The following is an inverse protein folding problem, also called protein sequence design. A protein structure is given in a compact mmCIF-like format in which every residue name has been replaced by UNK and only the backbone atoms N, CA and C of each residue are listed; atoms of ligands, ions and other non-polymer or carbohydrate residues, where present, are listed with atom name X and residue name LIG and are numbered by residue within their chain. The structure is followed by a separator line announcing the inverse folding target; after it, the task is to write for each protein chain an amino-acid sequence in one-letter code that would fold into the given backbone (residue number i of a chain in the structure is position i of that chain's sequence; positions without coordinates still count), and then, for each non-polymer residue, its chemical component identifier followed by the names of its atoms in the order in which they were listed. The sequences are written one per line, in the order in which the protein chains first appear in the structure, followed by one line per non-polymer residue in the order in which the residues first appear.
data_IF_641943583993
#
_entry.id   IF_641943583993
#
_cell.length_a   1.000
_cell.length_b   1.000
_cell.length_c   1.000
_cell.angle_alpha   90.00
_cell.angle_beta   90.00
_cell.angle_gamma   90.00
#
_symmetry.space_group_name_H-M   'P 1'
#
loop_
_entity.id
_entity.type
_entity.pdbx_description
1 polymer ?
#
# COMPACT_ATOMS: atom_id res chain seq x y z
N UNK A 1 4.32 -26.24 -7.90
CA UNK A 1 2.83 -25.21 -7.08
C UNK A 1 3.54 -24.59 -6.00
N UNK A 2 4.36 -23.02 -6.06
CA UNK A 2 5.16 -22.85 -5.46
C UNK A 2 5.63 -21.30 -4.79
N UNK A 3 4.32 -20.69 -5.31
CA UNK A 3 4.70 -19.30 -5.29
C UNK A 3 3.20 -18.45 -4.38
N UNK A 4 2.45 -19.45 -3.86
CA UNK A 4 1.93 -18.78 -2.63
C UNK A 4 2.10 -18.56 -1.37
N UNK A 5 3.39 -19.29 -0.71
CA UNK A 5 3.85 -18.79 0.39
C UNK A 5 5.14 -17.49 0.31
N UNK A 6 5.19 -17.48 -1.01
CA UNK A 6 6.05 -16.00 -0.96
C UNK A 6 5.52 -15.02 -0.96
N UNK A 7 5.15 -14.40 0.23
CA UNK A 7 4.43 -13.21 0.02
C UNK A 7 5.86 -12.23 -0.16
N UNK A 8 5.00 -11.81 -1.71
CA UNK A 8 6.29 -10.94 -2.40
C UNK A 8 5.99 -9.71 -2.55
N UNK A 9 5.27 -9.12 -0.78
CA UNK A 9 5.47 -8.07 -0.94
C UNK A 9 6.60 -6.72 -0.83
N UNK A 10 7.56 -7.66 -0.39
CA UNK A 10 9.25 -6.88 -0.48
C UNK A 10 9.03 -6.55 -2.31
N UNK A 11 9.29 -7.53 -2.65
CA UNK A 11 9.34 -7.30 -4.54
C UNK A 11 8.33 -6.36 -4.78
N UNK A 12 6.93 -6.85 -4.73
CA UNK A 12 5.75 -5.37 -4.69
C UNK A 12 6.36 -3.86 -4.15
N UNK A 13 6.49 -3.76 -3.07
CA UNK A 13 7.34 -2.64 -2.37
C UNK A 13 7.95 -2.03 -3.39
N UNK A 14 9.18 -3.00 -3.79
CA UNK A 14 11.04 -2.41 -4.64
C UNK A 14 10.37 -1.69 -5.82
N UNK A 15 9.41 -2.48 -7.00
CA UNK A 15 8.65 -2.24 -7.95
C UNK A 15 7.80 -0.78 -8.11
N UNK A 16 6.86 -0.92 -7.06
CA UNK A 16 6.25 0.41 -7.01
C UNK A 16 7.29 1.96 -6.33
N UNK A 17 7.86 1.41 -5.72
CA UNK A 17 9.00 2.41 -4.84
C UNK A 17 9.83 3.04 -6.20
N UNK A 18 10.57 1.89 -7.07
CA UNK A 18 11.28 2.50 -8.39
C UNK A 18 10.32 2.90 -9.41
N UNK A 19 8.94 2.81 -9.38
CA UNK A 19 7.85 3.28 -10.46
C UNK A 19 7.70 4.67 -10.24
N UNK A 20 7.65 4.74 -8.93
CA UNK A 20 7.39 6.01 -8.02
C UNK A 20 8.55 7.10 -8.76
N UNK A 21 9.78 6.98 -8.50
CA UNK A 21 11.22 7.31 -8.87
C UNK A 21 10.78 8.03 -10.04
N UNK A 22 10.27 7.55 -11.18
CA UNK A 22 10.01 8.32 -12.77
C UNK A 22 8.83 8.67 -12.80
N UNK A 23 7.57 8.59 -12.12
CA UNK A 23 6.59 9.05 -12.61
C UNK A 23 5.78 9.10 -11.00
N UNK A 24 4.72 9.82 -10.51
CA UNK A 24 3.85 9.98 -9.57
C UNK A 24 3.11 8.26 -9.66
N UNK A 25 2.62 7.91 -8.46
CA UNK A 25 1.84 7.20 -8.53
C UNK A 25 0.53 7.77 -8.91
N UNK A 26 -0.32 6.36 -9.50
CA UNK A 26 -2.33 6.38 -9.10
C UNK A 26 -2.46 6.60 -7.75
N UNK A 27 -3.52 6.38 -7.52
CA UNK A 27 -4.68 5.73 -5.73
C UNK A 27 -4.69 4.27 -6.13
N UNK A 28 -4.60 4.30 -7.24
CA UNK A 28 -4.67 2.35 -6.65
C UNK A 28 -3.22 1.59 -6.67
N UNK A 29 -2.04 2.42 -7.27
CA UNK A 29 -0.83 1.81 -6.88
C UNK A 29 -0.15 2.15 -5.92
N UNK A 30 -0.51 3.34 -5.62
CA UNK A 30 -0.59 4.11 -3.62
C UNK A 30 -1.16 3.01 -2.88
N UNK A 31 -2.18 2.66 -3.25
CA UNK A 31 -3.20 1.61 -2.51
C UNK A 31 -2.16 0.68 -2.22
N UNK A 32 -1.92 -0.15 -3.47
CA UNK A 32 -0.92 -1.38 -3.75
C UNK A 32 0.30 -1.46 -2.77
N UNK A 33 1.26 -0.18 -3.02
CA UNK A 33 2.06 0.23 -2.21
C UNK A 33 1.72 -0.33 -0.75
N UNK A 34 0.59 0.79 -0.36
CA UNK A 34 0.41 0.92 1.36
C UNK A 34 0.38 -0.42 2.18
N UNK A 35 -0.49 -1.80 1.49
CA UNK A 35 -1.03 -2.84 1.56
C UNK A 35 -0.15 -3.80 1.59
N UNK A 36 0.81 -3.47 0.92
CA UNK A 36 2.31 -4.70 1.10
C UNK A 36 3.64 -3.89 1.56
N UNK A 37 3.36 -2.80 2.00
CA UNK A 37 4.01 -1.85 3.69
C UNK A 37 3.49 -2.88 4.48
N UNK A 38 2.50 -2.59 4.49
CA UNK A 38 1.35 -2.86 5.54
C UNK A 38 1.78 -4.71 6.03
N UNK A 39 1.43 -5.07 5.24
CA UNK A 39 1.91 -6.99 5.15
C UNK A 39 3.37 -7.57 5.63
N UNK A 40 4.62 -6.35 4.88
CA UNK A 40 5.92 -6.03 5.60
C UNK A 40 5.64 -5.62 6.94
N UNK A 41 4.88 -5.15 7.49
CA UNK A 41 5.33 -4.59 9.16
C UNK A 41 5.77 -3.35 8.75
N UNK A 42 5.85 -2.64 7.44
CA UNK A 42 6.38 -1.41 7.22
C UNK A 42 5.43 -0.51 7.98
N UNK A 43 5.25 -0.91 9.14
CA UNK A 43 3.64 0.49 9.27
C UNK A 43 3.03 2.18 9.40
N UNK A 44 4.34 2.36 9.29
CA UNK A 44 4.87 4.03 9.17
C UNK A 44 4.82 4.45 7.39
N UNK A 45 4.92 3.61 6.92
CA UNK A 45 5.27 3.77 5.46
C UNK A 45 4.02 3.62 5.00
N UNK A 46 3.35 2.36 5.50
CA UNK A 46 2.21 2.02 4.91
C UNK A 46 1.02 2.88 5.21
N UNK A 47 1.11 3.45 6.34
CA UNK A 47 0.21 4.61 6.85
C UNK A 47 0.11 5.51 5.57
N UNK A 48 1.76 6.47 5.42
CA UNK A 48 1.98 7.76 4.40
C UNK A 48 1.23 6.92 2.92
N UNK A 49 1.55 5.76 2.12
CA UNK A 49 1.13 5.35 0.82
C UNK A 49 -0.51 5.54 1.41
N UNK A 50 -1.16 5.05 2.34
CA UNK A 50 -2.51 4.47 1.99
C UNK A 50 -3.09 6.39 2.00
N UNK A 51 -2.70 6.92 2.98
CA UNK A 51 -2.93 8.42 3.30
C UNK A 51 -3.18 8.74 2.04
N UNK A 52 -1.84 8.96 1.14
CA UNK A 52 -1.70 9.34 -0.44
C UNK A 52 -2.64 8.70 -1.49
N UNK A 53 -2.77 7.19 -1.22
CA UNK A 53 -3.80 7.12 -2.14
C UNK A 53 -5.38 7.50 -1.80
N UNK A 54 -5.70 7.73 -1.09
CA UNK A 54 -7.08 8.71 -0.36
C UNK A 54 -7.17 9.80 -0.93
N UNK A 55 -6.31 11.00 -0.63
CA UNK A 55 -5.80 12.00 -1.47
C UNK A 55 -6.02 12.01 -2.85
N UNK A 56 -4.89 11.41 -3.26
CA UNK A 56 -5.38 11.06 -5.03
C UNK A 56 -6.77 10.27 -5.51
N UNK A 57 -7.70 10.28 -4.53
CA UNK A 57 -8.89 9.68 -5.07
C UNK A 57 -9.31 8.30 -5.48
N UNK A 58 -8.72 7.49 -4.35
CA UNK A 58 -9.02 6.09 -4.54
C UNK A 58 -10.45 6.09 -4.40
N UNK A 59 -10.92 5.17 -5.33
CA UNK A 59 -12.46 4.58 -5.20
C UNK A 59 -12.49 3.65 -4.04
N UNK A 60 -13.73 3.12 -3.94
CA UNK A 60 -14.80 2.32 -3.28
C UNK A 60 -14.34 1.36 -4.06
N UNK A 61 -14.25 -0.46 -3.78
CA UNK A 61 -14.52 -0.18 -2.16
C UNK A 61 -12.72 -0.38 -1.91
N UNK A 62 -12.01 -0.21 -2.80
CA UNK A 62 -10.18 0.31 -1.79
C UNK A 62 -10.19 1.15 -1.18
N UNK A 63 -10.71 2.57 -1.30
CA UNK A 63 -10.92 3.71 -0.07
C UNK A 63 -11.42 3.08 1.30
N UNK A 64 -12.37 2.38 1.31
CA UNK A 64 -13.15 1.39 2.66
C UNK A 64 -12.20 0.61 3.17
N UNK A 65 -11.15 -0.03 2.83
CA UNK A 65 -10.31 -0.87 3.05
C UNK A 65 -9.15 0.01 3.54
N UNK A 66 -8.47 1.11 2.97
CA UNK A 66 -7.62 1.73 2.87
C UNK A 66 -8.04 2.68 4.33
N UNK A 67 -8.84 3.26 4.58
CA UNK A 67 -9.57 3.80 5.81
C UNK A 67 -9.56 2.88 7.12
N UNK A 68 -10.04 1.43 6.85
CA UNK A 68 -9.81 0.52 8.10
C UNK A 68 -8.57 -0.29 8.41
N UNK A 69 -7.55 0.30 7.77
CA UNK A 69 -6.49 -0.44 7.75
C UNK A 69 -5.54 0.49 8.12
N UNK A 70 -5.68 2.14 8.35
CA UNK A 70 -5.30 3.16 9.11
C UNK A 70 -6.06 3.34 10.46
N UNK A 71 -7.29 2.96 10.65
CA UNK A 71 -8.21 2.97 11.69
C UNK A 71 -7.03 1.88 12.50
N UNK A 72 -6.65 0.52 11.95
CA UNK A 72 -6.38 -0.12 12.98
C UNK A 72 -4.79 0.22 13.37
N UNK A 73 -4.28 0.66 12.29
CA UNK A 73 -2.53 1.17 12.48
C UNK A 73 -2.40 2.53 13.44
N UNK A 74 -3.48 2.98 13.96
CA UNK A 74 -3.85 3.89 14.83
C UNK A 74 -3.95 3.14 15.99
N UNK A 75 -4.49 1.99 16.25
CA UNK A 75 -4.70 1.57 17.50
C UNK A 75 -3.54 0.23 17.97
N UNK A 76 -2.76 0.27 17.34
CA UNK A 76 -1.52 -0.94 17.41
C UNK A 76 -0.16 0.54 18.35
#
# INVERSE_FOLDING_TARGET
RLSYERKEYPRAIQLLQESARKKPLNANSLFCLGMSQLQARQKAEARGALDQALVAGLQDPMATEAKRALADLQRD
#
